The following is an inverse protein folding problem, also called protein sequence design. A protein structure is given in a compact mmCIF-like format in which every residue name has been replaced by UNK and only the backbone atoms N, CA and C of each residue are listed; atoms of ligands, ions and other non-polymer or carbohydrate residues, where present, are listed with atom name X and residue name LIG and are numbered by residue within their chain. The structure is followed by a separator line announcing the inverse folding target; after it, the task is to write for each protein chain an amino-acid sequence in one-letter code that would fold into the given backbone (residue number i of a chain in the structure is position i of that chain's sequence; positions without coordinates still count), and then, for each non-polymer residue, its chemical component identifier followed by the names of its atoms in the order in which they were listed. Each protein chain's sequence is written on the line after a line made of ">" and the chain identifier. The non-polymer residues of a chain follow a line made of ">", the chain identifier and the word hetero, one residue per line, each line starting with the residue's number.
data_IF_660780164799
#
_entry.id   IF_660780164799
#
_cell.length_a   1.000
_cell.length_b   1.000
_cell.length_c   1.000
_cell.angle_alpha   90.00
_cell.angle_beta   90.00
_cell.angle_gamma   90.00
#
_symmetry.space_group_name_H-M   'P 1'
#
loop_
_entity.id
_entity.type
_entity.pdbx_description
1 polymer ?
#
# COMPACT_ATOMS: atom_id res chain seq x y z
N UNK A 1 3.18 -0.78 -8.40
CA UNK A 1 3.05 -1.30 -7.37
C UNK A 1 3.19 -0.27 -6.49
N UNK A 2 2.21 0.26 -5.31
CA UNK A 2 1.89 1.31 -4.74
C UNK A 2 2.36 1.12 -2.82
N UNK A 3 3.12 1.64 -1.65
CA UNK A 3 3.03 1.86 -0.81
C UNK A 3 2.82 3.13 0.04
N UNK A 4 2.34 2.98 0.89
CA UNK A 4 2.40 4.22 1.89
C UNK A 4 2.51 3.88 3.07
N UNK A 5 3.61 4.86 4.06
CA UNK A 5 3.44 4.33 5.72
C UNK A 5 3.52 5.54 5.92
N UNK A 6 2.68 5.80 7.15
CA UNK A 6 3.22 6.12 8.51
C UNK A 6 2.89 5.61 9.80
N UNK A 7 3.88 5.88 10.79
CA UNK A 7 4.15 5.63 12.26
C UNK A 7 3.51 3.90 11.89
N UNK A 8 3.05 3.08 12.43
CA UNK A 8 2.55 2.08 12.52
C UNK A 8 1.70 1.59 11.39
N UNK A 9 1.41 2.26 10.64
CA UNK A 9 0.57 2.32 9.13
C UNK A 9 0.76 2.04 8.10
N UNK A 10 0.37 1.24 7.06
CA UNK A 10 0.62 1.33 5.63
C UNK A 10 -0.48 1.02 4.79
N UNK A 11 -0.30 1.84 3.64
CA UNK A 11 -1.32 1.37 2.69
C UNK A 11 -0.77 0.34 1.38
N UNK A 12 -1.22 -0.41 0.90
CA UNK A 12 -0.33 -1.19 -0.67
C UNK A 12 -1.65 -1.38 -1.49
N UNK A 13 -1.23 -1.06 -2.22
CA UNK A 13 -1.52 -1.36 -3.90
C UNK A 13 -1.57 -1.18 -5.03
N UNK A 14 -2.09 -1.74 -6.12
CA UNK A 14 -1.78 -2.58 -7.69
C UNK A 14 -2.02 -1.45 -8.30
N UNK A 15 -1.92 -0.33 -8.73
CA UNK A 15 -2.58 0.23 -9.94
C UNK A 15 -1.63 -0.34 -11.35
N UNK A 16 -2.36 -0.96 -12.51
CA UNK A 16 -2.31 -1.18 -13.48
C UNK A 16 -2.67 0.13 -14.65
N UNK A 17 -2.00 0.21 -15.46
CA UNK A 17 -2.46 0.65 -16.99
C UNK A 17 -3.96 0.99 -17.36
N UNK A 18 -4.90 2.07 -16.92
CA UNK A 18 -5.90 2.57 -16.86
C UNK A 18 -7.16 2.73 -15.31
N UNK A 19 -5.94 2.33 -14.54
CA UNK A 19 -6.13 2.71 -12.75
C UNK A 19 -5.99 3.94 -12.51
N UNK A 20 -6.91 4.67 -12.08
CA UNK A 20 -7.15 6.23 -11.40
C UNK A 20 -6.74 5.98 -9.60
N UNK A 21 -6.43 4.86 -9.06
CA UNK A 21 -7.17 4.58 -7.72
C UNK A 21 -6.00 5.44 -6.93
N UNK A 22 -4.25 5.49 -7.55
CA UNK A 22 -3.55 6.14 -6.90
C UNK A 22 -4.11 7.76 -6.76
N UNK A 23 -4.22 8.31 -7.98
CA UNK A 23 -4.55 9.42 -8.14
C UNK A 23 -5.90 9.79 -6.93
N UNK A 24 -6.53 8.99 -7.01
CA UNK A 24 -8.00 9.31 -6.31
C UNK A 24 -7.71 9.19 -4.91
N UNK A 25 -6.66 8.32 -4.35
CA UNK A 25 -6.59 7.93 -3.22
C UNK A 25 -5.70 8.92 -2.33
N UNK A 26 -4.64 9.60 -3.18
CA UNK A 26 -3.11 10.30 -2.14
C UNK A 26 -3.46 11.71 -2.91
N UNK A 27 -4.16 12.25 -3.95
CA UNK A 27 -4.09 13.96 -4.59
C UNK A 27 -3.00 14.11 -4.88
N UNK A 28 -2.73 15.49 -4.66
CA UNK A 28 -2.09 16.48 -4.89
C UNK A 28 -0.47 16.82 -3.46
N UNK A 29 -1.07 16.08 -1.97
CA UNK A 29 -0.54 16.60 -1.44
C UNK A 29 0.96 16.27 -0.85
N UNK A 30 2.09 17.13 -0.89
CA UNK A 30 3.25 16.45 -0.48
C UNK A 30 3.83 16.14 0.70
N UNK A 31 2.95 15.86 1.94
CA UNK A 31 3.71 15.37 2.80
C UNK A 31 1.88 15.37 3.95
N UNK A 32 2.36 14.04 4.19
CA UNK A 32 1.45 12.80 5.18
C UNK A 32 1.83 13.12 6.58
N UNK A 33 0.92 12.14 7.27
CA UNK A 33 0.69 12.27 8.59
C UNK A 33 2.39 11.32 9.33
N UNK A 34 3.20 11.09 8.31
CA UNK A 34 4.46 10.32 8.73
C UNK A 34 5.42 11.82 9.01
N UNK A 35 5.31 13.16 8.98
CA UNK A 35 5.71 14.30 9.55
C UNK A 35 5.93 14.26 10.82
N UNK A 36 4.56 13.51 11.32
CA UNK A 36 4.50 13.94 12.85
C UNK A 36 5.03 12.50 13.46
N UNK A 37 4.41 11.41 13.01
CA UNK A 37 4.65 9.72 13.25
C UNK A 37 5.78 9.12 13.08
N UNK A 38 6.64 10.05 12.57
CA UNK A 38 8.39 9.32 11.90
C UNK A 38 7.43 7.81 11.19
N UNK A 39 8.36 7.15 10.86
CA UNK A 39 8.08 5.63 10.18
C UNK A 39 9.22 4.59 11.07
N UNK A 40 8.63 3.96 11.96
CA UNK A 40 9.33 3.33 12.83
C UNK A 40 9.91 2.03 11.82
N UNK A 41 11.35 1.37 11.77
CA UNK A 41 12.14 0.16 10.89
C UNK A 41 10.80 -0.59 10.49
N UNK A 42 10.38 -1.10 11.17
CA UNK A 42 9.56 -2.39 10.75
C UNK A 42 8.07 -1.91 9.92
N UNK A 43 7.92 -0.62 9.93
CA UNK A 43 6.61 -0.44 9.00
C UNK A 43 6.95 -0.70 7.57
N UNK A 44 8.23 0.04 7.31
CA UNK A 44 8.56 0.09 5.77
C UNK A 44 9.26 -1.40 5.58
N UNK A 45 9.65 -2.10 6.20
CA UNK A 45 10.23 -3.55 6.17
C UNK A 45 8.80 -4.31 5.82
N UNK A 46 7.69 -4.31 6.60
CA UNK A 46 6.55 -4.87 6.37
C UNK A 46 6.21 -4.58 4.93
N UNK A 47 5.58 -3.19 4.14
CA UNK A 47 5.22 -3.02 3.75
C UNK A 47 6.02 -3.08 2.34
N UNK A 48 7.29 -3.11 2.29
CA UNK A 48 8.35 -3.77 0.95
C UNK A 48 7.66 -5.09 0.95
N UNK A 49 8.03 -5.64 1.96
CA UNK A 49 7.82 -7.36 1.48
C UNK A 49 6.65 -7.64 1.42
N UNK A 50 5.31 -6.77 1.36
CA UNK A 50 4.13 -6.89 0.72
C UNK A 50 4.31 -6.38 -0.45
N UNK A 51 5.26 -5.43 -0.84
CA UNK A 51 5.10 -4.47 -1.98
C UNK A 51 5.94 -6.35 -3.16
N UNK A 52 6.62 -6.50 -2.49
CA UNK A 52 7.60 -7.62 -3.75
C UNK A 52 6.51 -8.85 -3.71
N UNK A 53 6.09 -9.17 -3.08
CA UNK A 53 5.09 -10.06 -2.69
C UNK A 53 3.76 -10.11 -4.11
N UNK A 54 3.27 -8.83 -4.05
CA UNK A 54 2.32 -8.60 -5.49
C UNK A 54 3.07 -8.53 -6.66
N UNK A 55 4.80 -7.69 -6.46
CA UNK A 55 5.45 -7.63 -7.91
C UNK A 55 5.90 -8.62 -7.96
N UNK A 56 5.79 -9.91 -7.33
CA UNK A 56 6.49 -11.10 -7.93
C UNK A 56 4.99 -11.95 -8.89
N UNK A 57 4.23 -12.01 -8.38
CA UNK A 57 2.88 -11.74 -9.08
C UNK A 57 2.49 -11.66 -10.61
N UNK A 58 3.15 -10.23 -10.69
CA UNK A 58 3.11 -9.47 -11.62
C UNK A 58 3.95 -9.98 -13.02
N UNK A 59 5.64 -10.03 -12.66
CA UNK A 59 6.54 -10.22 -13.11
C UNK A 59 6.52 -12.00 -13.66
N UNK A 60 5.52 -13.11 -12.64
CA UNK A 60 5.09 -14.02 -13.53
C UNK A 60 4.05 -14.57 -14.09
N UNK A 61 3.57 -13.40 -14.20
CA UNK A 61 2.32 -13.78 -15.05
C UNK A 61 0.62 -14.04 -14.21
N UNK A 62 1.25 -13.74 -12.91
CA UNK A 62 0.07 -14.18 -11.76
C UNK A 62 -0.52 -12.91 -11.69
N UNK A 63 -2.27 -13.04 -12.15
CA UNK A 63 -3.25 -11.61 -11.15
C UNK A 63 -2.69 -11.59 -9.95
N UNK A 64 -2.41 -10.09 -9.99
CA UNK A 64 -2.15 -9.73 -8.18
C UNK A 64 -3.25 -9.91 -7.32
N UNK A 65 -3.33 -9.48 -6.23
CA UNK A 65 -4.45 -9.91 -4.78
C UNK A 65 -4.96 -8.92 -5.01
N UNK A 66 -4.43 -7.59 -5.25
CA UNK A 66 -4.74 -5.98 -4.91
C UNK A 66 -4.90 -5.15 -6.29
N UNK A 67 -5.47 -6.27 -7.58
CA UNK A 67 -5.80 -5.41 -8.44
C UNK A 67 -7.05 -4.91 -7.93
N UNK A 68 -7.51 -3.80 -8.82
CA UNK A 68 -9.04 -3.26 -7.83
C UNK A 68 -8.87 -2.79 -6.46
N UNK A 69 -8.06 -3.68 -5.51
CA UNK A 69 -8.20 -3.35 -4.08
C UNK A 69 -7.29 -2.73 -3.80
N UNK A 70 -7.40 -2.84 -2.43
CA UNK A 70 -5.93 -1.63 -1.43
C UNK A 70 -6.11 -2.67 -0.12
N UNK A 71 -4.58 -2.62 0.45
CA UNK A 71 -4.76 -3.22 1.34
C UNK A 71 -4.16 -2.20 2.42
N UNK A 72 -4.78 -1.83 3.62
CA UNK A 72 -4.65 -1.29 4.54
C UNK A 72 -3.91 -1.97 5.64
N UNK A 73 -3.20 -1.78 6.32
CA UNK A 73 -1.92 -2.59 6.97
C UNK A 73 -1.69 -1.65 8.27
N UNK A 74 -2.48 -2.19 9.64
CA UNK A 74 -2.19 -1.74 10.99
C UNK A 74 -1.65 -2.69 11.67
N UNK A 75 0.07 -2.41 12.23
CA UNK A 75 1.12 -3.37 12.70
C UNK A 75 0.81 -3.27 14.54
N UNK A 76 -0.10 -1.76 14.39
CA UNK A 76 -0.33 -1.27 15.75
C UNK A 76 -1.27 -2.72 16.71
N UNK A 77 -2.27 -2.86 15.86
CA UNK A 77 -3.77 -4.25 16.24
C UNK A 77 -3.30 -5.32 15.67
N UNK A 78 -2.38 -5.18 14.69
CA UNK A 78 -1.73 -6.48 13.44
C UNK A 78 -3.08 -6.64 12.75
N UNK A 79 -3.58 -6.12 11.99
CA UNK A 79 -4.81 -6.10 11.57
C UNK A 79 -4.73 -5.79 10.14
N UNK A 80 -5.28 -6.57 9.27
CA UNK A 80 -4.60 -6.25 7.83
C UNK A 80 -6.47 -6.20 6.88
N UNK A 81 -6.49 -4.77 6.47
CA UNK A 81 -8.07 -5.18 5.90
C UNK A 81 -7.88 -4.89 4.40
N UNK A 82 -8.18 -5.42 3.41
CA UNK A 82 -8.76 -5.09 1.95
C UNK A 82 -9.76 -4.63 1.47
N UNK A 83 -9.57 -3.14 1.25
CA UNK A 83 -10.91 -2.71 0.24
C UNK A 83 -10.87 -2.52 -0.87
N UNK A 84 -12.23 -2.44 -1.19
CA UNK A 84 -12.44 -2.25 -3.21
C UNK A 84 -12.60 -0.54 -3.45
N UNK A 85 -11.87 0.03 -4.34
CA UNK A 85 -12.24 1.20 -4.68
C UNK A 85 -12.74 1.52 -6.40
N UNK A 86 -14.17 1.95 -5.85
CA UNK A 86 -14.85 2.52 -6.87
C UNK A 86 -14.03 3.44 -7.64
#
# INVERSE_FOLDING_TARGET
>A
VYASIAGWFGQLGVSLPGDLSVSRLYGHGEKGVESTWGNPAFTPAVLASLSVAETVKLLVGRTPSLRHAWLQVDLLSMEFERFEIQ
#
